data_IF_157339319888
#
_entry.id   IF_157339319888
#
_cell.length_a   1.000
_cell.length_b   1.000
_cell.length_c   1.000
_cell.angle_alpha   90.00
_cell.angle_beta   90.00
_cell.angle_gamma   90.00
#
_symmetry.space_group_name_H-M   'P 1'
#
loop_
_entity.id
_entity.type
_entity.pdbx_description
1 polymer ?
#
# COMPACT_ATOMS: atom_id res chain seq x y z
N UNK A 1 8.94 -28.95 -6.54
CA UNK A 1 8.56 -27.70 -7.62
C UNK A 1 7.83 -27.38 -6.88
N UNK A 2 8.33 -25.95 -6.11
CA UNK A 2 8.43 -24.67 -6.60
C UNK A 2 7.98 -23.71 -5.73
N UNK A 3 8.29 -22.87 -4.88
CA UNK A 3 7.70 -21.83 -4.58
C UNK A 3 8.61 -21.12 -3.99
N UNK A 4 10.04 -20.12 -4.07
CA UNK A 4 11.10 -20.04 -3.65
C UNK A 4 11.07 -18.19 -3.66
N UNK A 5 9.56 -17.58 -3.50
CA UNK A 5 9.69 -16.52 -3.61
C UNK A 5 8.61 -15.97 -2.32
N UNK A 6 9.43 -16.89 -0.57
CA UNK A 6 8.67 -15.91 0.11
C UNK A 6 9.21 -14.37 0.21
N UNK A 7 10.05 -13.42 -0.10
CA UNK A 7 10.24 -12.31 -0.18
C UNK A 7 10.27 -11.32 -1.70
N UNK A 8 9.72 -11.56 -2.52
CA UNK A 8 8.96 -10.48 -3.59
C UNK A 8 8.19 -10.00 -3.96
N UNK A 9 7.19 -10.40 -2.46
CA UNK A 9 5.77 -9.65 -2.20
C UNK A 9 5.61 -8.66 -1.41
N UNK A 10 6.45 -8.41 -0.65
CA UNK A 10 5.81 -7.43 0.69
C UNK A 10 5.48 -5.70 -0.14
N UNK A 11 6.09 -5.86 -0.75
CA UNK A 11 5.35 -4.35 -1.65
C UNK A 11 5.82 -4.41 -3.15
N UNK A 12 4.30 -4.07 -3.88
CA UNK A 12 4.62 -4.13 -5.36
C UNK A 12 4.31 -2.40 -5.79
N UNK A 13 5.34 -2.20 -6.77
CA UNK A 13 5.34 -0.70 -7.24
C UNK A 13 4.56 -0.81 -8.57
N UNK A 14 3.71 -0.15 -8.79
CA UNK A 14 3.03 0.72 -9.80
C UNK A 14 2.90 1.81 -10.48
N UNK A 15 2.67 2.43 -11.29
CA UNK A 15 2.65 3.67 -11.67
C UNK A 15 1.47 3.59 -12.64
N UNK A 16 0.42 5.15 -12.68
CA UNK A 16 -0.46 5.04 -13.49
C UNK A 16 -1.10 6.30 -13.46
N UNK A 17 -1.04 6.95 -14.94
CA UNK A 17 -1.63 8.61 -15.20
C UNK A 17 -1.07 9.34 -14.64
N UNK A 18 0.33 9.12 -14.75
CA UNK A 18 1.65 9.98 -14.00
C UNK A 18 1.91 9.79 -12.43
N UNK A 19 0.77 9.20 -11.74
CA UNK A 19 1.00 8.89 -10.47
C UNK A 19 1.78 7.52 -9.64
N UNK A 20 3.00 7.23 -9.28
CA UNK A 20 3.83 6.47 -8.29
C UNK A 20 3.19 5.75 -7.32
N UNK A 21 2.94 4.26 -7.18
CA UNK A 21 2.29 3.47 -5.86
C UNK A 21 3.33 2.90 -5.65
N UNK A 22 2.65 1.99 -4.30
CA UNK A 22 3.57 1.43 -3.30
C UNK A 22 2.25 0.67 -2.64
N UNK A 23 2.04 -0.94 -2.91
CA UNK A 23 1.07 -1.43 -2.50
C UNK A 23 1.71 -2.72 -1.47
N UNK A 24 0.73 -2.78 -0.77
CA UNK A 24 0.85 -3.80 0.69
C UNK A 24 -0.62 -4.75 0.38
N UNK A 25 -0.34 -6.07 0.26
CA UNK A 25 -1.61 -7.03 0.26
C UNK A 25 -1.47 -7.72 2.26
N UNK A 26 -2.37 -6.89 2.87
CA UNK A 26 -2.52 -7.51 3.79
C UNK A 26 -3.27 -8.49 4.39
N UNK A 27 -4.40 -8.70 3.75
CA UNK A 27 -4.72 -9.65 4.18
C UNK A 27 -4.85 -10.81 4.58
N UNK A 28 -3.24 -11.59 3.76
CA UNK A 28 -2.73 -12.88 4.70
C UNK A 28 -1.78 -12.20 5.66
N UNK A 29 -0.95 -11.03 5.73
CA UNK A 29 0.27 -10.69 6.13
C UNK A 29 -0.20 -9.00 6.81
N UNK A 30 -0.68 -9.35 8.13
CA UNK A 30 -1.26 -7.87 8.64
C UNK A 30 0.02 -7.04 8.93
N UNK A 31 0.28 -5.82 8.68
CA UNK A 31 0.99 -4.84 8.38
C UNK A 31 0.08 -3.53 9.25
N UNK A 32 0.80 -3.00 10.40
CA UNK A 32 0.37 -2.33 11.38
C UNK A 32 0.74 -0.63 10.46
N UNK A 33 -0.12 -0.61 9.40
CA UNK A 33 -0.15 0.89 8.87
C UNK A 33 -0.33 2.43 9.40
N UNK A 34 0.72 2.82 9.93
CA UNK A 34 0.51 4.38 10.67
C UNK A 34 1.67 5.35 9.73
N UNK A 35 1.55 6.77 10.27
CA UNK A 35 2.30 7.90 9.15
C UNK A 35 4.02 6.99 9.19
N UNK A 36 4.47 6.71 10.44
CA UNK A 36 5.90 6.52 10.74
C UNK A 36 6.17 5.39 9.25
N UNK A 37 5.95 4.87 9.70
CA UNK A 37 5.86 3.58 8.43
C UNK A 37 5.93 4.31 7.24
N UNK A 38 5.12 5.04 7.00
CA UNK A 38 4.87 5.39 5.28
C UNK A 38 6.14 6.39 5.12
N UNK A 39 6.34 6.98 6.41
CA UNK A 39 7.64 8.09 5.89
C UNK A 39 8.92 7.14 6.08
N UNK A 40 8.51 6.04 6.49
CA UNK A 40 10.22 5.15 6.90
C UNK A 40 10.47 4.62 5.38
N UNK A 41 9.32 4.36 5.12
CA UNK A 41 9.43 3.37 3.36
C UNK A 41 10.05 4.56 2.66
N UNK A 42 9.48 5.28 2.71
CA UNK A 42 10.11 7.04 1.51
C UNK A 42 11.81 6.73 1.73
N UNK A 43 11.87 7.24 3.18
CA UNK A 43 13.43 7.09 3.39
C UNK A 43 14.27 6.43 2.84
N UNK A 44 13.59 4.77 3.34
CA UNK A 44 14.73 3.44 2.95
C UNK A 44 14.81 2.76 1.57
N UNK A 45 13.24 3.40 0.79
CA UNK A 45 13.72 3.24 -0.59
C UNK A 45 14.58 4.42 -1.54
N UNK A 46 15.53 3.88 -1.64
CA UNK A 46 16.63 5.09 -2.30
C UNK A 46 15.81 4.89 -4.10
N UNK A 47 15.69 4.06 -4.60
CA UNK A 47 15.65 3.38 -5.80
C UNK A 47 14.28 3.78 -6.27
N UNK A 48 13.17 3.78 -5.35
CA UNK A 48 11.65 4.04 -5.59
C UNK A 48 10.66 5.43 -4.67
N UNK A 49 10.65 6.45 -5.51
CA UNK A 49 9.54 7.04 -4.61
C UNK A 49 8.07 6.98 -5.29
N UNK A 50 7.03 6.69 -4.18
CA UNK A 50 5.63 6.80 -4.59
C UNK A 50 4.97 7.69 -4.08
N UNK A 51 3.92 8.39 -5.02
CA UNK A 51 3.22 9.29 -4.08
C UNK A 51 2.20 9.03 -3.69
N UNK A 52 1.68 7.48 -3.54
CA UNK A 52 0.66 6.94 -2.62
C UNK A 52 0.99 5.52 -2.02
N UNK A 53 1.00 5.15 -0.80
CA UNK A 53 1.02 3.90 -0.84
C UNK A 53 -0.48 3.04 -0.31
N UNK A 54 -0.83 2.30 -0.93
CA UNK A 54 -2.10 1.53 -0.75
C UNK A 54 -2.05 -0.31 -0.31
N UNK A 55 -2.97 0.17 0.67
CA UNK A 55 -3.32 -1.18 1.54
C UNK A 55 -4.43 -1.86 1.51
N UNK A 56 -3.93 -3.01 1.06
CA UNK A 56 -5.73 -3.92 0.91
C UNK A 56 -5.61 -5.03 1.93
N UNK A 57 -6.52 -4.45 2.78
CA UNK A 57 -7.01 -5.13 3.92
C UNK A 57 -7.87 -6.22 3.94
N UNK A 58 -8.35 -6.94 4.87
CA UNK A 58 -9.98 -7.85 5.16
C UNK A 58 -11.23 -6.83 4.96
N UNK A 59 -11.78 -7.17 4.57
CA UNK A 59 -13.45 -6.34 4.63
C UNK A 59 -13.92 -6.35 5.84
N UNK A 60 -14.62 -4.92 6.24
CA UNK A 60 -15.09 -4.91 7.82
C UNK A 60 -16.32 -5.45 8.07
N UNK A 61 -16.59 -5.70 6.67
CA UNK A 61 -18.53 -5.91 6.67
C UNK A 61 -18.37 -6.84 5.27
N UNK A 62 -19.86 -7.07 5.07
CA UNK A 62 -20.11 -7.72 3.57
C UNK A 62 -19.15 -7.25 2.75
N UNK A 63 -18.06 -7.95 2.14
CA UNK A 63 -17.30 -7.07 1.05
C UNK A 63 -16.40 -7.82 0.62
N UNK A 64 -15.48 -7.63 -0.13
CA UNK A 64 -13.94 -8.93 -0.78
C UNK A 64 -12.77 -8.21 -0.14
N UNK A 65 -12.53 -6.80 -0.16
CA UNK A 65 -11.65 -6.33 0.76
C UNK A 65 -11.66 -4.54 1.09
N UNK A 66 -10.98 -4.16 1.98
CA UNK A 66 -10.97 -2.57 2.23
C UNK A 66 -9.59 -2.24 1.48
N UNK A 67 -9.72 -1.30 0.81
CA UNK A 67 -8.75 -0.56 0.18
C UNK A 67 -8.05 0.81 1.45
N UNK A 68 -7.47 1.27 1.62
CA UNK A 68 -6.14 2.48 2.27
C UNK A 68 -5.33 2.79 1.70
N UNK A 69 -5.78 3.93 1.28
CA UNK A 69 -4.77 5.22 0.25
C UNK A 69 -4.21 6.09 1.41
N UNK A 70 -3.04 6.31 1.42
CA UNK A 70 -1.78 6.99 2.41
C UNK A 70 -0.78 7.93 1.12
N UNK A 71 -0.87 9.07 1.32
CA UNK A 71 -0.04 9.98 0.25
C UNK A 71 1.31 9.70 1.54
N UNK A 72 2.39 9.99 0.43
CA UNK A 72 3.23 10.14 0.51
C UNK A 72 4.21 10.52 1.96
N UNK A 73 3.66 11.64 2.43
CA UNK A 73 3.75 12.26 3.93
C UNK A 73 3.24 11.87 4.84
N UNK A 74 2.66 10.38 4.93
CA UNK A 74 1.62 9.21 5.99
C UNK A 74 0.23 10.16 6.64
N UNK A 75 0.10 11.10 5.65
CA UNK A 75 -1.63 11.57 6.16
C UNK A 75 -2.43 10.58 5.19
N UNK A 76 -3.67 9.83 6.08
CA UNK A 76 -4.58 8.52 5.12
C UNK A 76 -4.90 9.81 3.93
N UNK A 77 -5.21 9.33 3.09
CA UNK A 77 -6.49 9.79 1.70
C UNK A 77 -7.46 9.25 1.75
N UNK A 78 -8.55 9.66 2.62
CA UNK A 78 -9.32 9.69 3.15
C UNK A 78 -10.29 9.73 1.53
N UNK A 79 -10.78 8.57 1.16
CA UNK A 79 -11.98 8.91 0.19
C UNK A 79 -12.52 9.88 0.29
N UNK A 80 -12.13 11.17 -0.85
CA UNK A 80 -12.74 12.30 -0.62
C UNK A 80 -13.60 12.60 -2.15
N UNK A 81 -14.28 11.31 -2.50
CA UNK A 81 -15.55 11.40 -3.50
C UNK A 81 -15.64 11.20 -4.84
N UNK A 82 -14.39 10.42 -5.02
CA UNK A 82 -14.67 9.90 -6.79
C UNK A 82 -14.10 8.41 -6.50
N UNK A 83 -14.27 7.36 -5.84
CA UNK A 83 -13.80 6.21 -6.30
C UNK A 83 -15.39 5.05 -5.33
N UNK A 84 -16.38 5.34 -6.15
CA UNK A 84 -17.59 4.56 -6.19
C UNK A 84 -17.30 3.83 -7.30
#
# INVERSE_FOLDING_TARGET
MNDENENIYVFQKMNGAGNTFLFHDSRNRKLDINKNLILNLQSFMSDYKFDQFICIDKPMRNGECLIKFWNADGTESGMCGNAL
#
